data_IF_966485070525
#
_entry.id   IF_966485070525
#
_cell.length_a   1.000
_cell.length_b   1.000
_cell.length_c   1.000
_cell.angle_alpha   90.00
_cell.angle_beta   90.00
_cell.angle_gamma   90.00
#
_symmetry.space_group_name_H-M   'P 1'
#
loop_
_entity.id
_entity.type
_entity.pdbx_description
1 polymer ?
#
# COMPACT_ATOMS: atom_id res chain seq x y z
N UNK A 1 1.94 26.87 6.39
CA UNK A 1 0.81 25.88 5.86
C UNK A 1 2.09 25.13 5.68
N UNK A 2 1.67 24.04 6.78
CA UNK A 2 2.96 22.69 6.67
C UNK A 2 2.14 21.37 5.50
N UNK A 3 3.15 21.78 4.20
CA UNK A 3 2.96 21.23 2.86
C UNK A 3 3.18 19.75 3.67
N UNK A 4 1.97 18.77 3.95
CA UNK A 4 1.84 17.49 3.58
C UNK A 4 2.79 16.87 2.87
N UNK A 5 3.70 16.54 2.63
CA UNK A 5 4.10 15.83 1.59
C UNK A 5 3.27 14.32 1.10
N UNK A 6 2.56 14.17 0.30
CA UNK A 6 2.00 13.38 -0.07
C UNK A 6 2.65 12.55 -0.84
N UNK A 7 2.86 11.53 -1.19
CA UNK A 7 3.67 10.57 -2.16
C UNK A 7 2.39 9.97 -2.79
N UNK A 8 1.74 10.15 -3.86
CA UNK A 8 0.67 9.43 -4.68
C UNK A 8 1.03 8.47 -5.96
N UNK A 9 0.90 7.15 -5.63
CA UNK A 9 1.14 6.41 -7.00
C UNK A 9 0.18 5.38 -7.26
N UNK A 10 0.34 4.85 -8.15
CA UNK A 10 -0.61 3.70 -8.82
C UNK A 10 0.23 2.45 -9.07
N UNK A 11 -0.26 1.18 -8.61
CA UNK A 11 0.16 -0.34 -8.71
C UNK A 11 -1.21 -0.58 -9.55
N UNK A 12 -0.68 -1.45 -10.77
CA UNK A 12 -1.49 -2.31 -11.29
C UNK A 12 -0.61 -3.83 -11.45
N UNK A 13 -1.91 -4.53 -11.52
CA UNK A 13 -1.24 -6.06 -11.67
C UNK A 13 -2.48 -6.99 -12.35
N UNK A 14 -2.58 -7.62 -13.39
CA UNK A 14 -3.74 -8.28 -14.17
C UNK A 14 -4.60 -7.33 -14.13
N UNK A 15 -6.33 -7.11 -13.99
CA UNK A 15 -6.97 -6.79 -13.68
C UNK A 15 -7.33 -5.74 -12.65
N UNK A 16 -6.71 -5.89 -11.47
CA UNK A 16 -6.13 -4.78 -9.97
C UNK A 16 -5.48 -3.70 -10.27
N UNK A 17 -6.50 -2.67 -10.15
CA UNK A 17 -5.55 -1.39 -10.08
C UNK A 17 -5.83 -0.58 -8.33
N UNK A 18 -4.64 -0.40 -7.72
CA UNK A 18 -4.62 -0.19 -6.50
C UNK A 18 -3.76 1.63 -6.88
N UNK A 19 -4.80 2.72 -6.10
CA UNK A 19 -4.33 3.35 -6.32
C UNK A 19 -3.44 4.09 -4.94
N UNK A 20 -2.19 4.49 -4.34
CA UNK A 20 -1.50 4.11 -3.28
C UNK A 20 -1.26 6.04 -2.99
N UNK A 21 -1.52 6.19 -1.69
CA UNK A 21 -1.17 7.03 -1.04
C UNK A 21 -0.55 7.09 0.18
N UNK A 22 0.80 7.84 0.03
CA UNK A 22 1.77 7.65 1.33
C UNK A 22 2.00 8.85 1.90
N UNK A 23 1.54 9.21 2.85
CA UNK A 23 2.03 10.11 3.58
C UNK A 23 2.91 9.71 5.10
N UNK A 24 3.62 10.88 5.79
CA UNK A 24 4.89 9.97 6.26
C UNK A 24 3.73 10.76 8.27
N UNK A 25 4.47 9.71 8.95
CA UNK A 25 3.00 9.33 10.03
C UNK A 25 3.47 8.29 10.90
N UNK A 26 2.65 7.10 11.09
CA UNK A 26 2.54 6.56 12.39
C UNK A 26 2.46 4.74 12.00
N UNK A 27 2.68 4.54 10.87
CA UNK A 27 2.48 3.53 9.92
C UNK A 27 1.25 2.46 9.80
N UNK A 28 0.19 3.67 9.94
CA UNK A 28 -1.22 3.01 9.25
C UNK A 28 -1.05 3.04 8.56
N UNK A 29 -1.78 1.58 7.91
CA UNK A 29 -2.36 0.57 6.50
C UNK A 29 -3.90 0.21 6.64
N UNK A 30 -3.93 1.19 5.63
CA UNK A 30 -5.60 1.15 5.37
C UNK A 30 -6.17 0.80 4.01
N UNK A 31 -6.46 -0.24 3.60
CA UNK A 31 -7.29 -1.07 1.90
C UNK A 31 -8.73 -0.51 2.41
N UNK A 32 -9.05 -0.12 0.87
CA UNK A 32 -10.55 0.39 0.99
C UNK A 32 -11.92 0.48 2.16
N UNK A 33 -10.80 1.96 2.76
CA UNK A 33 -11.23 1.82 4.22
C UNK A 33 -11.19 0.93 5.44
N UNK A 34 -10.42 -0.53 4.97
CA UNK A 34 -10.68 -1.36 6.32
C UNK A 34 -9.20 -1.20 6.24
N UNK A 35 -8.53 -2.11 7.61
CA UNK A 35 -7.61 -2.24 8.23
C UNK A 35 -6.92 -3.17 7.37
N UNK A 36 -5.58 -3.42 6.99
CA UNK A 36 -5.22 -4.65 6.53
C UNK A 36 -5.72 -6.19 6.67
N UNK A 37 -5.46 -6.27 7.85
CA UNK A 37 -5.65 -7.70 8.41
C UNK A 37 -7.05 -8.07 8.48
N UNK A 38 -8.39 -7.29 8.03
CA UNK A 38 -9.61 -7.24 8.21
C UNK A 38 -9.84 -7.33 6.37
N UNK A 39 -8.93 -6.78 5.54
CA UNK A 39 -9.12 -7.10 4.13
C UNK A 39 -8.77 -8.21 3.53
N UNK A 40 -7.48 -8.43 3.73
CA UNK A 40 -6.60 -9.64 3.67
C UNK A 40 -6.53 -10.54 4.82
N UNK A 41 -7.61 -11.35 4.71
CA UNK A 41 -7.71 -12.44 5.54
C UNK A 41 -6.14 -14.16 5.69
N UNK A 42 -5.54 -13.95 4.38
CA UNK A 42 -4.41 -14.72 4.30
C UNK A 42 -2.99 -13.98 4.88
N UNK A 43 -2.29 -14.48 6.00
CA UNK A 43 -1.01 -13.82 6.27
C UNK A 43 -0.29 -13.57 5.11
N UNK A 44 -0.04 -14.64 4.15
CA UNK A 44 0.60 -14.12 3.02
C UNK A 44 0.46 -13.25 2.13
N UNK A 45 -0.75 -12.63 1.64
CA UNK A 45 -0.93 -11.22 1.33
C UNK A 45 -0.73 -9.75 1.87
N UNK A 46 -0.73 -10.08 3.74
CA UNK A 46 -0.55 -9.35 4.62
C UNK A 46 1.50 -9.05 4.10
N UNK A 47 1.75 -10.35 4.11
CA UNK A 47 3.07 -10.13 4.24
C UNK A 47 3.69 -8.98 2.69
N UNK A 48 3.42 -9.92 1.75
CA UNK A 48 3.54 -9.35 0.45
C UNK A 48 3.35 -7.98 0.35
N UNK A 49 2.12 -7.49 0.87
CA UNK A 49 2.32 -5.84 0.90
C UNK A 49 2.64 -4.98 1.58
N UNK A 50 3.39 -5.83 2.91
CA UNK A 50 4.67 -4.99 3.61
C UNK A 50 5.54 -5.63 3.49
N UNK A 51 6.29 -6.40 2.17
CA UNK A 51 7.42 -6.67 1.78
C UNK A 51 8.11 -5.32 1.35
N UNK A 52 7.84 -4.44 1.24
CA UNK A 52 8.47 -3.30 0.48
C UNK A 52 8.54 -2.35 1.66
N UNK A 53 7.58 -2.10 2.50
CA UNK A 53 8.62 -1.14 3.72
C UNK A 53 9.59 -1.99 4.44
N UNK A 54 9.23 -3.25 4.58
CA UNK A 54 10.27 -4.42 5.65
C UNK A 54 12.26 -3.99 4.34
N UNK A 55 12.31 -4.59 3.37
CA UNK A 55 13.32 -4.25 2.42
C UNK A 55 13.68 -2.44 2.13
N UNK A 56 13.05 -1.34 2.88
CA UNK A 56 13.17 -0.60 2.58
C UNK A 56 13.71 0.58 4.11
N UNK A 57 13.71 -0.52 5.32
CA UNK A 57 13.35 -0.31 6.36
C UNK A 57 12.46 0.77 6.75
N UNK A 58 11.52 1.15 5.99
CA UNK A 58 10.50 2.46 6.51
C UNK A 58 9.15 1.87 7.24
N UNK A 59 9.17 1.04 7.85
CA UNK A 59 8.66 0.31 8.89
C UNK A 59 8.14 1.39 9.95
N UNK A 60 6.78 1.32 9.82
CA UNK A 60 5.92 2.51 10.81
C UNK A 60 6.11 3.90 10.61
N UNK A 61 7.11 4.23 9.31
CA UNK A 61 7.23 5.92 9.22
C UNK A 61 6.45 6.86 8.01
N UNK A 62 5.26 5.56 7.72
CA UNK A 62 4.06 6.03 6.70
C UNK A 62 3.14 5.47 6.75
N UNK A 63 2.11 6.46 6.79
CA UNK A 63 0.81 6.03 6.20
C UNK A 63 0.42 5.34 5.46
N UNK A 64 -0.04 4.73 4.54
CA UNK A 64 -0.59 3.97 3.73
C UNK A 64 -2.30 3.82 3.73
N UNK A 65 -2.66 5.04 2.71
CA UNK A 65 -3.77 4.95 2.55
C UNK A 65 -4.05 4.44 0.54
N UNK A 66 -4.79 3.07 1.14
CA UNK A 66 -5.50 2.47 -0.79
C UNK A 66 -6.03 2.17 -0.80
N UNK A 67 -6.43 2.42 -1.71
CA UNK A 67 -7.72 1.96 -2.64
C UNK A 67 -7.85 0.87 -3.95
N UNK A 68 -7.93 0.05 -3.98
CA UNK A 68 -8.27 -1.33 -5.15
C UNK A 68 -9.36 -1.40 -5.62
N UNK A 69 -9.45 -1.33 -6.86
CA UNK A 69 -10.07 -2.17 -7.74
C UNK A 69 -10.01 -2.94 -8.68
N UNK A 70 -10.77 -3.89 -8.84
CA UNK A 70 -10.79 -4.90 -10.13
C UNK A 70 -9.89 -6.31 -9.67
N UNK A 71 -10.02 -7.01 -10.53
CA UNK A 71 -9.08 -8.31 -10.17
C UNK A 71 -9.93 -9.18 -8.72
N UNK A 72 -9.24 -10.26 -8.65
CA UNK A 72 -9.27 -10.85 -6.92
C UNK A 72 -8.04 -10.46 -5.78
N UNK A 73 -8.56 -11.23 -4.81
CA UNK A 73 -7.50 -10.76 -3.80
C UNK A 73 -6.18 -10.41 -3.48
N UNK A 74 -5.74 -12.14 -4.50
CA UNK A 74 -3.82 -11.97 -4.62
C UNK A 74 -3.75 -11.03 -5.59
N UNK A 75 -4.33 -10.91 -6.66
CA UNK A 75 -4.22 -9.78 -7.89
C UNK A 75 -4.02 -8.69 -7.38
N UNK A 76 -5.19 -8.27 -6.33
CA UNK A 76 -4.89 -6.55 -5.44
C UNK A 76 -3.83 -6.42 -4.39
N UNK A 77 -3.54 -7.58 -4.26
CA UNK A 77 -2.17 -7.14 -3.36
C UNK A 77 -1.14 -7.43 -3.87
N UNK A 78 -0.59 -8.13 -5.09
CA UNK A 78 -0.05 -7.45 -6.04
C UNK A 78 0.43 -6.43 -6.39
N UNK A 79 -0.87 -5.70 -6.69
CA UNK A 79 -1.20 -4.01 -7.27
C UNK A 79 -0.35 -3.29 -6.08
N UNK A 80 -1.04 -3.53 -4.93
CA UNK A 80 -0.65 -2.61 -3.95
C UNK A 80 0.57 -2.50 -3.53
N UNK A 81 1.77 -4.14 -3.53
CA UNK A 81 2.33 -3.87 -3.21
C UNK A 81 3.85 -3.23 -4.80
N UNK A 82 2.91 -3.23 -5.58
CA UNK A 82 3.93 -2.30 -6.54
C UNK A 82 3.56 -0.80 -6.71
N UNK A 83 2.78 -0.38 -6.18
CA UNK A 83 2.10 0.81 -6.03
C UNK A 83 2.79 1.87 -4.82
N UNK A 84 3.30 0.78 -3.52
CA UNK A 84 3.84 0.90 -2.41
C UNK A 84 5.20 1.42 -2.84
N UNK A 85 5.75 0.35 -3.30
CA UNK A 85 7.21 0.30 -4.02
C UNK A 85 7.56 1.62 -4.77
N UNK A 86 6.25 1.96 -5.33
CA UNK A 86 7.19 2.90 -6.32
C UNK A 86 6.43 4.39 -5.73
N UNK A 87 5.56 4.92 -4.75
CA UNK A 87 5.15 5.61 -3.95
C UNK A 87 6.69 5.80 -2.82
N UNK A 88 7.17 4.83 -2.50
CA UNK A 88 8.56 4.92 -1.78
C UNK A 88 9.61 5.41 -2.32
N UNK A 89 9.95 4.98 -3.91
CA UNK A 89 10.74 5.75 -4.90
C UNK A 89 10.53 6.83 -5.16
N UNK A 90 9.47 7.80 -4.56
CA UNK A 90 9.60 9.10 -4.96
C UNK A 90 9.46 9.79 -3.65
N UNK A 91 9.29 8.93 -2.84
CA UNK A 91 9.28 9.21 -0.85
C UNK A 91 10.72 9.76 -0.79
#
# INVERSE_FOLDING_TARGET
MSETTRYYETGKRKSAIARVWLIPGSGKFTVNKLPLEQYFPLETQQSMVQEPFHLTDTTGQFDALVTVRGGGVSGQAGAIRHGVAKALLQA
#
